data_IF_680837363354
#
_entry.id   IF_680837363354
#
_cell.length_a   1.000
_cell.length_b   1.000
_cell.length_c   1.000
_cell.angle_alpha   90.00
_cell.angle_beta   90.00
_cell.angle_gamma   90.00
#
_symmetry.space_group_name_H-M   'P 1'
#
loop_
_entity.id
_entity.type
_entity.pdbx_description
1 polymer ?
#
# COMPACT_ATOMS: atom_id res chain seq x y z
N UNK A 1 -13.29 -1.77 -37.27
CA UNK A 1 -12.94 -2.59 -35.66
C UNK A 1 -10.95 -2.48 -35.59
N UNK A 2 -10.81 -1.78 -34.28
CA UNK A 2 -9.73 -0.96 -33.78
C UNK A 2 -9.15 -2.41 -33.47
N UNK A 3 -7.97 -3.04 -34.01
CA UNK A 3 -7.43 -4.46 -33.38
C UNK A 3 -6.40 -3.49 -32.11
N UNK A 4 -6.95 -4.22 -30.73
CA UNK A 4 -6.10 -3.77 -30.13
C UNK A 4 -4.64 -5.02 -29.84
N UNK A 5 -3.52 -4.28 -30.12
CA UNK A 5 -2.58 -4.89 -29.72
C UNK A 5 -2.50 -4.67 -28.47
N UNK A 6 -2.34 -6.19 -27.45
CA UNK A 6 -2.10 -6.50 -26.53
C UNK A 6 -0.53 -6.18 -25.99
N UNK A 7 0.16 -5.12 -25.92
CA UNK A 7 1.43 -5.01 -25.01
C UNK A 7 1.57 -5.97 -24.09
N UNK A 8 1.85 -6.81 -24.60
CA UNK A 8 2.56 -8.53 -23.83
C UNK A 8 3.87 -7.91 -22.47
N UNK A 9 3.60 -7.15 -21.43
CA UNK A 9 5.01 -6.60 -20.83
C UNK A 9 5.29 -8.52 -21.04
N UNK A 10 7.11 -8.29 -20.79
CA UNK A 10 7.70 -9.55 -20.40
C UNK A 10 7.33 -10.20 -18.71
N UNK A 11 6.68 -11.45 -18.53
CA UNK A 11 6.48 -11.80 -17.25
C UNK A 11 7.83 -11.90 -16.23
N UNK A 12 9.07 -11.31 -17.04
CA UNK A 12 10.13 -11.52 -16.03
C UNK A 12 11.11 -10.78 -16.77
N UNK A 13 12.14 -10.17 -15.92
CA UNK A 13 12.87 -9.16 -16.19
C UNK A 13 14.29 -9.88 -16.71
N UNK A 14 14.87 -10.88 -16.25
CA UNK A 14 16.00 -11.56 -16.66
C UNK A 14 16.02 -13.05 -16.14
N UNK A 15 16.44 -13.65 -17.20
CA UNK A 15 16.51 -15.69 -16.26
C UNK A 15 16.74 -15.91 -15.23
N UNK A 16 18.28 -14.60 -15.07
CA UNK A 16 19.02 -14.89 -13.48
C UNK A 16 18.32 -14.65 -12.34
N UNK A 17 17.23 -13.48 -12.92
CA UNK A 17 16.20 -13.26 -11.70
C UNK A 17 14.94 -14.00 -11.13
N UNK A 18 15.17 -15.17 -12.10
CA UNK A 18 13.98 -16.17 -11.76
C UNK A 18 14.51 -17.35 -11.31
N UNK A 19 16.45 -17.46 -11.35
CA UNK A 19 16.95 -18.32 -10.94
C UNK A 19 17.22 -17.84 -9.65
N UNK A 20 17.68 -16.89 -9.31
CA UNK A 20 18.23 -16.16 -8.22
C UNK A 20 16.66 -15.88 -7.27
N UNK A 21 16.05 -15.70 -7.66
CA UNK A 21 14.34 -15.12 -6.53
C UNK A 21 13.09 -15.65 -6.89
N UNK A 22 13.05 -15.92 -7.86
CA UNK A 22 11.40 -16.87 -8.06
C UNK A 22 10.91 -15.82 -9.17
N UNK A 23 11.47 -14.86 -9.44
CA UNK A 23 10.77 -13.32 -10.01
C UNK A 23 10.14 -14.17 -11.07
N UNK A 24 8.64 -14.02 -11.22
CA UNK A 24 7.94 -14.13 -12.00
C UNK A 24 6.31 -13.17 -12.00
N UNK A 25 6.17 -12.07 -12.92
CA UNK A 25 5.47 -11.17 -12.90
C UNK A 25 4.17 -11.96 -13.25
N UNK A 26 3.14 -11.70 -12.36
CA UNK A 26 1.51 -12.19 -12.76
C UNK A 26 0.93 -11.52 -13.74
N UNK A 27 0.47 -12.14 -14.60
CA UNK A 27 -0.46 -11.49 -15.62
C UNK A 27 -1.58 -10.87 -15.17
N UNK A 28 -1.49 -9.45 -16.21
CA UNK A 28 -2.88 -8.63 -15.56
C UNK A 28 -3.82 -9.30 -15.60
N UNK A 29 -4.71 -10.30 -16.74
CA UNK A 29 -5.99 -10.72 -16.23
C UNK A 29 -6.09 -12.09 -15.44
N UNK A 30 -4.71 -12.56 -14.36
CA UNK A 30 -4.63 -13.54 -13.53
C UNK A 30 -4.90 -12.52 -12.27
N UNK A 31 -4.19 -11.13 -12.13
CA UNK A 31 -4.59 -10.24 -11.68
C UNK A 31 -5.66 -9.81 -10.70
N UNK A 32 -6.56 -9.52 -11.75
CA UNK A 32 -8.20 -9.38 -12.04
C UNK A 32 -8.91 -10.68 -11.95
N UNK A 33 -8.78 -11.70 -12.40
CA UNK A 33 -9.24 -13.12 -11.57
C UNK A 33 -9.36 -13.39 -10.40
N UNK A 34 -8.20 -13.25 -9.90
CA UNK A 34 -7.72 -13.35 -8.11
C UNK A 34 -8.70 -12.15 -7.57
N UNK A 35 -8.37 -10.90 -8.15
CA UNK A 35 -9.03 -9.74 -7.34
C UNK A 35 -10.43 -9.89 -7.42
N UNK A 36 -11.07 -10.48 -8.41
CA UNK A 36 -13.18 -10.39 -8.17
C UNK A 36 -13.14 -11.96 -7.44
N UNK A 37 -12.49 -12.56 -6.70
CA UNK A 37 -12.62 -13.34 -5.78
C UNK A 37 -12.57 -12.82 -4.10
N UNK A 38 -12.04 -11.55 -4.29
CA UNK A 38 -12.52 -10.24 -2.96
C UNK A 38 -12.94 -9.51 -3.69
N UNK A 39 -13.98 -9.68 -4.45
CA UNK A 39 -14.84 -7.87 -5.33
C UNK A 39 -14.98 -7.25 -4.01
N UNK A 40 -15.51 -6.98 -3.16
CA UNK A 40 -15.84 -6.50 -2.15
C UNK A 40 -15.34 -5.67 -1.42
N UNK A 41 -14.09 -6.26 -1.07
CA UNK A 41 -13.05 -5.30 -0.29
C UNK A 41 -11.80 -4.47 -1.21
N UNK A 42 -11.79 -5.12 -2.31
CA UNK A 42 -10.84 -4.24 -3.76
C UNK A 42 -12.00 -3.41 -4.24
N UNK A 43 -13.11 -2.78 -4.06
CA UNK A 43 -13.80 -1.98 -4.04
C UNK A 43 -14.04 -1.22 -3.06
N UNK A 44 -13.68 -1.34 -2.05
CA UNK A 44 -13.35 -0.42 -0.72
C UNK A 44 -12.16 0.44 -0.90
N UNK A 45 -12.17 1.75 -0.45
CA UNK A 45 -11.16 2.71 -0.12
C UNK A 45 -10.19 2.28 0.88
N UNK A 46 -10.78 2.09 2.45
CA UNK A 46 -10.63 1.68 3.55
C UNK A 46 -9.81 0.15 3.39
N UNK A 47 -10.25 -0.65 2.86
CA UNK A 47 -10.12 -2.20 2.74
C UNK A 47 -8.52 -1.80 2.63
N UNK A 48 -7.71 -3.24 3.66
CA UNK A 48 -6.45 -2.98 3.74
C UNK A 48 -5.75 -4.37 2.93
N UNK A 49 -4.83 -4.04 1.71
CA UNK A 49 -4.50 -5.03 1.32
C UNK A 49 -2.66 -5.27 1.33
N UNK A 50 -2.14 -6.29 1.50
CA UNK A 50 -0.52 -6.46 1.63
C UNK A 50 -0.17 -7.54 0.49
N UNK A 51 0.92 -7.41 -0.18
CA UNK A 51 1.55 -7.97 -1.17
C UNK A 51 2.53 -8.27 -0.69
N UNK A 52 3.15 -9.33 0.17
CA UNK A 52 4.52 -9.38 0.51
C UNK A 52 5.55 -9.93 -0.20
N UNK A 53 4.75 -9.69 -1.48
CA UNK A 53 6.35 -10.03 -2.72
C UNK A 53 5.81 -9.27 -4.07
N UNK A 54 5.49 -7.91 -3.52
CA UNK A 54 4.93 -7.49 -4.65
C UNK A 54 5.44 -6.83 -6.20
N UNK A 55 7.14 -7.22 -5.84
CA UNK A 55 7.22 -6.89 -7.28
C UNK A 55 7.66 -5.61 -7.65
N UNK A 56 6.94 -4.95 -9.10
CA UNK A 56 6.69 -4.03 -9.31
C UNK A 56 5.64 -3.61 -9.16
N UNK A 57 4.44 -4.46 -8.78
CA UNK A 57 3.08 -3.52 -7.79
C UNK A 57 2.12 -3.75 -9.06
N UNK A 58 2.32 -5.28 -9.50
CA UNK A 58 0.89 -5.37 -10.55
C UNK A 58 -0.25 -5.66 -9.86
N UNK A 59 -0.24 -6.22 -8.26
CA UNK A 59 -1.65 -6.55 -8.04
C UNK A 59 -1.71 -5.27 -7.41
N UNK A 60 -1.33 -4.59 -6.72
CA UNK A 60 -1.38 -2.87 -5.97
C UNK A 60 -1.55 -1.93 -6.55
N UNK A 61 -1.07 -2.10 -7.95
CA UNK A 61 -1.70 -1.00 -9.07
C UNK A 61 -3.05 -1.39 -9.65
N UNK A 62 -3.40 -2.78 -9.45
CA UNK A 62 -4.84 -2.97 -10.10
C UNK A 62 -5.78 -2.60 -8.88
N UNK A 63 -5.65 -2.88 -7.70
CA UNK A 63 -6.20 -2.67 -6.44
C UNK A 63 -6.41 -1.06 -6.37
N UNK A 64 -5.73 -0.65 -6.12
CA UNK A 64 -5.55 1.38 -6.70
C UNK A 64 -6.21 1.38 -7.28
N UNK A 65 -6.26 0.96 -8.77
CA UNK A 65 -7.36 1.16 -9.71
C UNK A 65 -8.84 1.55 -9.41
N UNK A 66 -9.00 0.14 -8.75
CA UNK A 66 -10.47 -0.53 -8.59
C UNK A 66 -10.80 0.39 -7.40
N UNK A 67 -10.17 1.16 -6.90
CA UNK A 67 -10.16 1.58 -5.39
C UNK A 67 -10.61 3.47 -5.96
N UNK A 68 -9.41 3.49 -6.62
CA UNK A 68 -9.31 5.45 -7.82
C UNK A 68 -10.94 5.70 -8.54
N UNK A 69 -11.37 4.05 -8.99
CA UNK A 69 -12.84 4.25 -9.80
C UNK A 69 -13.48 4.52 -8.81
N UNK A 70 -13.39 4.63 -7.71
CA UNK A 70 -14.62 4.82 -6.79
C UNK A 70 -15.25 6.57 -6.57
N UNK A 71 -13.85 7.25 -6.89
CA UNK A 71 -13.98 8.66 -6.63
C UNK A 71 -13.83 9.35 -8.03
N UNK A 72 -14.84 8.64 -9.45
CA UNK A 72 -15.01 9.17 -10.56
C UNK A 72 -15.79 10.35 -10.31
N UNK A 73 -17.17 10.10 -9.62
CA UNK A 73 -18.40 10.84 -9.34
C UNK A 73 -18.02 12.01 -8.43
N UNK A 74 -16.61 12.12 -7.89
CA UNK A 74 -16.11 13.49 -6.58
C UNK A 74 -15.86 14.56 -7.79
N UNK A 75 -16.30 15.70 -7.44
CA UNK A 75 -16.10 16.85 -8.25
C UNK A 75 -15.37 17.72 -7.53
N UNK A 76 -14.84 18.02 -6.03
CA UNK A 76 -14.15 18.50 -5.73
C UNK A 76 -12.58 18.09 -5.28
N UNK A 77 -11.86 19.00 -6.08
CA UNK A 77 -10.26 18.33 -6.24
C UNK A 77 -9.56 17.97 -4.39
N UNK A 78 -9.89 18.80 -3.67
CA UNK A 78 -9.49 18.55 -2.46
C UNK A 78 -10.21 17.09 -1.68
N UNK A 79 -11.15 16.92 -2.33
CA UNK A 79 -11.80 16.17 -1.80
C UNK A 79 -10.96 14.67 -2.46
N UNK A 80 -11.23 14.38 -3.16
CA UNK A 80 -10.78 13.37 -3.98
C UNK A 80 -8.92 13.41 -3.81
N UNK A 81 -8.64 14.66 -3.63
CA UNK A 81 -6.70 14.51 -2.69
C UNK A 81 -6.72 13.60 -2.01
N UNK A 82 -7.68 13.62 -0.92
CA UNK A 82 -7.74 13.20 0.69
C UNK A 82 -8.24 11.83 0.38
N UNK A 83 -9.65 11.54 -0.29
CA UNK A 83 -9.69 10.02 -0.37
C UNK A 83 -9.13 9.45 -1.36
N UNK A 84 -8.15 9.99 -2.03
CA UNK A 84 -7.30 8.79 -3.11
C UNK A 84 -6.12 8.36 -1.95
N UNK A 85 -5.56 9.36 -0.67
CA UNK A 85 -5.00 9.00 0.39
C UNK A 85 -5.04 7.85 0.78
N UNK A 86 -6.38 7.78 1.35
CA UNK A 86 -7.26 6.72 2.19
C UNK A 86 -6.89 5.49 1.07
N UNK A 87 -7.25 5.49 -0.32
CA UNK A 87 -7.07 4.20 -0.83
C UNK A 87 -5.84 4.02 -0.97
N UNK A 88 -4.76 5.13 -1.33
CA UNK A 88 -2.97 4.49 -0.99
C UNK A 88 -2.80 4.35 0.05
N UNK A 89 -3.22 4.69 1.38
CA UNK A 89 -3.12 4.05 2.60
C UNK A 89 -3.53 2.83 3.13
N UNK A 90 -4.43 2.00 2.59
CA UNK A 90 -4.32 1.26 2.77
C UNK A 90 -3.65 -0.51 1.72
N UNK A 91 -3.02 0.41 0.31
CA UNK A 91 -2.01 -0.61 0.24
C UNK A 91 -0.48 -0.73 0.54
N UNK A 92 -0.16 -1.72 0.79
CA UNK A 92 1.10 -2.48 1.64
C UNK A 92 1.69 -3.11 0.47
N UNK A 93 2.90 -3.44 0.38
CA UNK A 93 3.81 -4.30 -0.24
C UNK A 93 5.29 -4.26 0.54
N UNK A 94 6.09 -5.73 0.41
CA UNK A 94 7.27 -6.01 0.65
C UNK A 94 7.85 -6.33 -0.42
N UNK A 95 9.22 -5.81 -0.80
CA UNK A 95 9.88 -7.19 -1.96
C UNK A 95 11.34 -6.99 -1.54
N UNK A 96 11.78 -7.63 -1.56
CA UNK A 96 13.31 -8.30 -1.23
C UNK A 96 14.59 -7.56 -2.05
N UNK A 97 13.87 -6.85 -3.02
CA UNK A 97 14.37 -6.15 -4.26
C UNK A 97 14.26 -5.36 -4.15
N UNK A 98 15.68 -3.93 -3.90
CA UNK A 98 15.26 -2.39 -3.71
C UNK A 98 14.66 -2.01 -5.01
N UNK A 99 15.11 -2.39 -5.87
CA UNK A 99 14.59 -2.38 -7.48
C UNK A 99 13.12 -2.43 -7.53
N UNK A 100 12.44 -3.33 -7.48
CA UNK A 100 11.16 -3.58 -7.38
C UNK A 100 10.40 -2.87 -6.29
N UNK A 101 10.63 -2.74 -5.19
CA UNK A 101 9.93 -1.67 -4.56
C UNK A 101 9.74 -0.27 -5.02
N UNK A 102 11.04 0.44 -5.28
CA UNK A 102 10.97 1.78 -6.07
C UNK A 102 10.41 1.69 -7.08
N UNK A 103 10.09 0.84 -8.54
CA UNK A 103 9.31 0.83 -9.48
C UNK A 103 7.97 0.64 -8.71
N UNK A 104 7.14 0.30 -8.07
CA UNK A 104 6.46 -0.01 -7.36
C UNK A 104 5.70 1.06 -7.12
N UNK A 105 6.93 1.86 -5.58
CA UNK A 105 6.20 3.26 -5.26
C UNK A 105 5.92 4.40 -6.50
N UNK A 106 7.16 4.41 -7.70
CA UNK A 106 7.09 5.06 -8.67
C UNK A 106 5.74 4.96 -9.72
N UNK A 107 5.34 3.72 -9.62
CA UNK A 107 4.17 3.26 -10.81
C UNK A 107 2.78 3.60 -10.05
N UNK A 108 2.79 3.29 -8.44
CA UNK A 108 1.36 3.45 -7.86
C UNK A 108 1.29 5.48 -7.59
N UNK A 109 2.54 5.73 -7.84
CA UNK A 109 2.28 7.39 -7.54
C UNK A 109 1.95 7.80 -9.04
N UNK A 110 2.36 7.42 -9.79
CA UNK A 110 2.09 7.79 -11.51
C UNK A 110 0.52 6.95 -12.03
N UNK A 111 -0.48 6.28 -11.17
CA UNK A 111 -1.28 5.49 -11.34
C UNK A 111 -2.35 6.79 -10.76
N UNK A 112 -2.06 7.63 -9.77
CA UNK A 112 -2.80 8.88 -8.76
C UNK A 112 -2.69 9.70 -9.57
N UNK A 113 -1.41 10.61 -9.93
CA UNK A 113 -1.30 11.48 -10.30
C UNK A 113 -1.80 11.67 -12.06
N UNK A 114 -1.93 10.64 -12.62
CA UNK A 114 -2.64 10.19 -13.92
C UNK A 114 -3.60 10.50 -13.74
N UNK A 115 -4.30 10.32 -12.51
CA UNK A 115 -6.04 10.56 -12.62
C UNK A 115 -6.30 11.53 -12.32
N UNK A 116 -5.43 12.16 -11.65
CA UNK A 116 -5.72 13.88 -11.58
C UNK A 116 -5.74 14.86 -12.68
N UNK A 117 -4.72 14.39 -13.73
CA UNK A 117 -4.36 14.70 -14.85
C UNK A 117 -3.69 16.10 -14.79
N UNK A 118 -3.83 17.21 -15.94
CA UNK A 118 -3.06 18.61 -15.34
C UNK A 118 -3.69 19.45 -14.75
N UNK A 119 -4.61 18.85 -13.96
CA UNK A 119 -5.21 19.82 -12.63
C UNK A 119 -4.21 20.20 -11.76
N UNK A 120 -3.82 21.49 -10.63
CA UNK A 120 -3.65 22.15 -10.23
C UNK A 120 -3.04 21.16 -8.72
N UNK A 121 -2.58 20.16 -8.05
CA UNK A 121 -2.96 19.95 -6.90
C UNK A 121 -2.59 20.80 -5.61
N UNK A 122 -3.09 20.63 -4.58
CA UNK A 122 -2.64 21.35 -3.47
C UNK A 122 -1.88 21.51 -2.79
N UNK A 123 -0.54 21.70 -2.42
CA UNK A 123 0.38 22.48 -1.65
C UNK A 123 1.06 21.77 -0.77
N UNK A 124 1.92 20.72 -0.86
CA UNK A 124 1.95 19.38 -0.13
C UNK A 124 1.41 17.98 -0.19
N UNK A 125 0.48 17.94 -1.42
CA UNK A 125 -0.36 16.94 -1.96
C UNK A 125 0.61 15.60 -2.12
N UNK A 126 1.34 16.20 -3.33
CA UNK A 126 2.61 15.13 -3.78
C UNK A 126 3.47 14.50 -3.29
N UNK A 127 4.39 15.60 -2.32
CA UNK A 127 5.13 15.20 -1.11
C UNK A 127 4.71 13.87 -0.14
N UNK A 128 3.17 14.36 0.14
CA UNK A 128 2.39 13.42 1.37
C UNK A 128 2.02 12.39 0.71
N UNK A 129 1.71 11.99 -0.62
CA UNK A 129 0.99 10.95 -1.23
C UNK A 129 2.74 9.66 -1.90
N UNK A 130 3.86 10.85 -2.01
CA UNK A 130 4.96 10.07 -2.02
C UNK A 130 6.02 9.76 -0.45
N UNK A 131 5.47 10.34 0.48
CA UNK A 131 5.68 9.55 2.17
C UNK A 131 5.33 8.94 2.06
N UNK A 132 3.92 8.33 2.06
CA UNK A 132 2.76 7.61 2.43
C UNK A 132 3.23 6.41 1.39
N UNK A 133 3.48 6.09 0.65
CA UNK A 133 4.12 5.12 -0.17
C UNK A 133 5.52 4.73 0.10
N UNK A 134 6.30 5.27 0.30
CA UNK A 134 7.89 5.15 0.93
C UNK A 134 7.20 4.39 1.96
N UNK A 135 6.34 4.72 3.22
CA UNK A 135 6.21 4.06 4.24
C UNK A 135 5.36 2.60 4.32
N UNK A 136 4.50 2.74 3.19
CA UNK A 136 3.83 1.25 2.92
C UNK A 136 4.15 0.27 1.90
N UNK A 137 5.59 0.89 0.71
CA UNK A 137 5.93 -0.38 0.28
C UNK A 137 7.78 -0.07 0.68
N UNK A 138 8.01 -1.69 1.23
CA UNK A 138 9.17 -1.47 1.97
C UNK A 138 10.13 -2.67 1.06
N UNK A 139 11.06 -2.25 1.27
CA UNK A 139 12.25 -3.24 0.94
C UNK A 139 12.96 -3.98 1.76
N UNK A 140 12.55 -5.32 1.70
CA UNK A 140 12.60 -6.54 2.99
C UNK A 140 12.54 -7.94 2.78
N UNK A 141 12.60 -8.40 3.30
CA UNK A 141 12.41 -9.96 3.20
C UNK A 141 11.00 -10.10 4.28
N UNK A 142 9.83 -11.14 3.32
CA UNK A 142 8.86 -10.68 4.45
C UNK A 142 8.55 -12.46 5.21
N UNK A 143 9.35 -13.30 4.53
CA UNK A 143 9.54 -14.75 5.73
C UNK A 143 10.30 -14.19 6.95
N UNK A 144 11.51 -13.36 6.83
CA UNK A 144 12.33 -13.09 8.16
C UNK A 144 11.71 -11.93 8.62
N UNK A 145 10.73 -11.13 8.24
CA UNK A 145 10.30 -9.49 8.66
C UNK A 145 11.47 -8.51 8.77
N UNK A 146 12.28 -9.00 8.12
CA UNK A 146 13.50 -7.77 8.18
C UNK A 146 13.65 -7.04 7.04
N UNK A 147 14.06 -5.66 7.48
CA UNK A 147 14.62 -5.12 5.82
C UNK A 147 16.00 -5.90 5.78
N UNK A 148 17.15 -4.98 4.84
CA UNK A 148 18.24 -5.95 4.11
C UNK A 148 19.19 -5.15 5.26
N UNK A 149 18.92 -3.90 6.14
CA UNK A 149 19.81 -3.89 6.86
C UNK A 149 19.21 -4.50 8.47
N UNK A 150 18.70 -5.43 8.56
CA UNK A 150 18.41 -6.30 9.52
C UNK A 150 17.08 -5.36 10.81
N UNK A 151 16.49 -4.79 10.11
CA UNK A 151 15.53 -3.63 11.30
C UNK A 151 14.21 -4.62 11.07
N UNK A 152 13.35 -4.57 11.67
CA UNK A 152 12.02 -4.99 11.84
C UNK A 152 11.27 -4.24 10.39
N UNK A 153 10.44 -4.68 9.77
CA UNK A 153 9.89 -4.66 8.92
C UNK A 153 8.49 -3.32 9.46
N UNK A 154 8.12 -2.41 9.28
CA UNK A 154 7.31 -1.64 9.89
C UNK A 154 6.25 -0.74 9.48
N UNK A 155 5.20 -1.46 9.16
CA UNK A 155 4.37 -0.49 8.12
C UNK A 155 3.66 0.54 9.43
N UNK A 156 2.79 1.36 8.53
CA UNK A 156 2.35 2.76 8.80
C UNK A 156 0.57 2.41 8.95
N UNK A 157 0.02 2.48 9.86
CA UNK A 157 -1.26 2.70 9.65
C UNK A 157 -2.35 4.23 9.27
N UNK A 158 -2.70 4.36 8.94
CA UNK A 158 -3.22 6.00 8.54
C UNK A 158 -5.10 5.49 8.29
N UNK A 159 -4.99 6.70 9.78
CA UNK A 159 -6.32 6.81 10.26
C UNK A 159 -7.24 8.34 9.72
N UNK A 160 -7.84 8.22 9.04
CA UNK A 160 -8.58 9.38 8.44
C UNK A 160 -9.39 9.86 9.92
N UNK A 161 -8.96 11.16 9.92
CA UNK A 161 -9.96 11.70 11.45
C UNK A 161 -11.59 12.27 10.76
N UNK A 162 -12.43 11.98 10.89
CA UNK A 162 -13.74 11.75 10.71
C UNK A 162 -13.86 13.66 11.05
N UNK A 163 -14.71 14.63 10.04
CA UNK A 163 -15.19 15.28 10.42
C UNK A 163 -13.87 16.78 9.62
N UNK A 164 -12.49 16.24 9.41
CA UNK A 164 -11.37 16.83 9.03
C UNK A 164 -10.59 16.67 8.26
N UNK A 165 -9.51 17.20 7.62
CA UNK A 165 -8.62 16.74 6.05
C UNK A 165 -7.18 16.35 6.84
N UNK A 166 -7.73 15.22 8.14
CA UNK A 166 -6.53 15.22 8.87
C UNK A 166 -6.51 13.17 8.91
N UNK A 167 -5.35 12.86 8.72
CA UNK A 167 -5.02 11.62 9.22
C UNK A 167 -3.55 11.44 11.18
N UNK A 168 -4.01 10.62 11.25
CA UNK A 168 -3.51 9.88 12.46
C UNK A 168 -2.62 9.18 11.58
N UNK A 169 -1.13 8.65 12.52
CA UNK A 169 -0.36 7.78 12.30
C UNK A 169 -0.14 6.70 13.22
N UNK A 170 0.36 5.47 13.00
CA UNK A 170 0.39 4.57 14.13
C UNK A 170 1.04 3.50 13.30
N UNK A 171 2.35 3.16 13.75
CA UNK A 171 3.28 2.42 13.49
C UNK A 171 3.70 1.07 14.31
N UNK A 172 3.54 -0.29 13.43
CA UNK A 172 3.00 -1.54 13.65
C UNK A 172 4.56 -2.16 13.15
N UNK A 173 4.93 -2.84 14.17
CA UNK A 173 5.76 -4.13 13.70
C UNK A 173 5.20 -5.25 12.46
N UNK A 174 5.86 -5.66 11.45
CA UNK A 174 5.14 -6.49 10.16
C UNK A 174 5.38 -7.86 10.74
N UNK A 175 6.03 -8.52 11.94
CA UNK A 175 5.98 -9.90 13.17
C UNK A 175 5.33 -9.77 13.68
N UNK A 176 4.64 -8.56 14.55
CA UNK A 176 3.17 -8.45 15.63
C UNK A 176 2.06 -8.81 14.85
N UNK A 177 1.98 -8.34 13.68
CA UNK A 177 0.47 -8.24 12.52
C UNK A 177 0.44 -9.64 12.29
N UNK A 178 1.45 -10.27 11.67
CA UNK A 178 1.50 -11.72 11.10
C UNK A 178 1.37 -12.95 12.52
N UNK A 179 2.12 -12.62 13.97
CA UNK A 179 2.09 -13.80 14.67
C UNK A 179 0.64 -13.52 15.74
N UNK A 180 0.17 -12.55 15.80
CA UNK A 180 -0.77 -12.52 16.26
C UNK A 180 -2.28 -13.14 15.96
N UNK A 181 -2.01 -13.62 14.62
CA UNK A 181 -3.31 -14.04 13.85
C UNK A 181 -3.13 -15.97 14.61
N UNK A 182 -2.24 -16.17 15.16
CA UNK A 182 -1.76 -17.82 15.28
C UNK A 182 -1.77 -17.40 16.84
N UNK A 183 -2.12 -16.58 17.61
CA UNK A 183 -2.12 -16.41 18.78
C UNK A 183 -3.82 -16.12 19.54
N UNK A 184 -4.51 -16.95 19.50
CA UNK A 184 -5.80 -17.02 20.26
C UNK A 184 -5.70 -17.53 21.47
N UNK A 185 -5.22 -17.10 22.05
CA UNK A 185 -5.37 -17.04 23.60
C UNK A 185 -5.92 -15.09 24.04
N UNK A 186 -7.38 -15.82 24.29
CA UNK A 186 -7.82 -14.07 24.31
C UNK A 186 -7.78 -13.57 26.02
N UNK A 187 -7.02 -14.34 26.47
CA UNK A 187 -6.83 -13.96 28.35
C UNK A 187 -5.34 -14.54 28.70
N UNK A 188 -4.37 -13.71 29.36
CA UNK A 188 -3.56 -14.29 29.81
C UNK A 188 -3.84 -15.34 30.68
N UNK A 189 -2.78 -15.72 31.72
CA UNK A 189 -2.50 -16.59 32.67
C UNK A 189 -3.28 -16.08 33.99
N UNK A 190 -3.24 -15.10 33.61
CA UNK A 190 -4.45 -14.28 35.18
C UNK A 190 -5.44 -13.86 34.72
N UNK A 191 -6.07 -13.88 33.47
CA UNK A 191 -7.60 -13.94 32.56
C UNK A 191 -7.73 -12.91 32.61
N UNK A 192 -6.44 -11.62 31.98
CA UNK A 192 -6.78 -10.54 31.89
C UNK A 192 -6.82 -10.49 30.27
N UNK A 193 -7.97 -9.52 29.68
CA UNK A 193 -7.66 -9.30 28.27
C UNK A 193 -6.02 -8.20 27.83
N UNK A 194 -5.37 -9.16 26.79
CA UNK A 194 -4.48 -8.73 26.07
C UNK A 194 -4.76 -7.78 25.15
N UNK A 195 -4.31 -6.90 25.81
CA UNK A 195 -4.57 -5.81 24.55
C UNK A 195 -3.39 -5.89 23.32
N UNK A 196 -3.97 -6.30 22.03
CA UNK A 196 -2.76 -7.10 21.52
C UNK A 196 -2.43 -5.61 20.12
N UNK A 197 -2.68 -4.90 20.28
CA UNK A 197 -3.04 -3.54 19.23
C UNK A 197 -2.26 -2.00 19.67
N UNK A 198 -1.01 -2.61 20.42
CA UNK A 198 -0.19 -1.19 20.72
C UNK A 198 0.76 -1.29 19.94
N UNK A 199 0.65 -0.08 18.89
CA UNK A 199 1.77 0.51 17.96
C UNK A 199 2.86 0.76 19.00
N UNK A 200 4.10 0.60 17.57
CA UNK A 200 5.85 0.60 18.45
C UNK A 200 5.51 2.24 18.32
N UNK A 201 5.11 3.08 17.92
CA UNK A 201 5.04 4.28 17.81
C UNK A 201 3.53 5.27 17.44
N UNK A 202 3.00 6.19 17.49
CA UNK A 202 1.90 7.14 17.64
C UNK A 202 2.20 8.49 17.50
N UNK A 203 1.26 9.15 16.16
CA UNK A 203 1.62 10.35 15.76
C UNK A 203 0.76 11.07 16.24
N UNK A 204 0.82 12.75 16.15
CA UNK A 204 -0.56 13.33 16.23
C UNK A 204 -1.13 13.54 14.81
N UNK A 205 -2.65 13.77 15.25
CA UNK A 205 -2.42 13.86 13.51
C UNK A 205 -2.23 14.98 12.75
N UNK A 206 -2.07 14.75 11.20
CA UNK A 206 -1.30 16.20 10.90
C UNK A 206 -2.69 16.22 9.39
N UNK A 207 -2.91 17.62 8.81
CA UNK A 207 -3.20 17.65 7.46
C UNK A 207 -2.64 16.50 6.30
N UNK A 208 -3.81 16.47 6.06
CA UNK A 208 -3.35 15.53 4.41
C UNK A 208 -2.10 16.15 3.64
N UNK A 209 -2.25 17.43 3.31
CA UNK A 209 -0.78 17.80 2.70
C UNK A 209 0.47 17.71 3.81
N UNK A 210 0.32 17.61 4.53
CA UNK A 210 1.76 17.68 5.44
C UNK A 210 1.95 16.20 5.95
N UNK A 211 1.75 15.04 5.63
CA UNK A 211 2.29 13.93 6.54
C UNK A 211 3.20 13.67 5.93
N UNK A 212 4.16 14.24 5.04
CA UNK A 212 5.59 14.11 4.85
C UNK A 212 6.62 14.99 5.68
N UNK A 213 5.87 15.62 6.90
CA UNK A 213 6.46 16.34 7.84
C UNK A 213 6.50 15.39 9.28
N UNK A 214 6.09 14.01 9.36
CA UNK A 214 6.09 13.29 10.45
C UNK A 214 7.55 12.95 10.36
N UNK A 215 8.21 12.60 9.45
CA UNK A 215 9.98 12.44 9.65
C UNK A 215 9.86 10.73 9.48
N UNK A 216 10.87 10.54 9.80
CA UNK A 216 11.42 8.94 10.34
C UNK A 216 11.18 8.64 11.55
#
# INVERSE_FOLDING_TARGET
MPTYKENTKSQIKTRQRVADHGEVFTNPREVNAMLDLVRDESFRLDSRFLEPACGDGNFLIEILRRKLSLLQSVKSPIEWEFLSLIAVGSCYGIDILADNAEVCRERLFGEVVGQIGEKDTTGGYKESLRYMLQKNIVCGDALTYRTADNRPITFCEWTPIAGSMQFSRRDFQFDFLVNQTHQYSIFDEQGEAQSFDEPVRSYPPLHYTQLYRYGD
#
